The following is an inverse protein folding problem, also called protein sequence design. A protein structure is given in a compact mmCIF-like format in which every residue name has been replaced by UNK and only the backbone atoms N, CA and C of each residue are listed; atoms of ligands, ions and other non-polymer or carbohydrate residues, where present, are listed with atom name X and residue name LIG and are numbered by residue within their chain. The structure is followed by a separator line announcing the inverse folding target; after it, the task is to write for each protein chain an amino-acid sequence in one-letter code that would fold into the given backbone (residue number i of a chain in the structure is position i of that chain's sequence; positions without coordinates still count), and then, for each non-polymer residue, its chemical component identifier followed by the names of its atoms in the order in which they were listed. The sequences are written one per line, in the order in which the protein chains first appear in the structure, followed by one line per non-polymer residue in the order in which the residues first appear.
data_IF_210065299185
#
_entry.id   IF_210065299185
#
_cell.length_a   1.000
_cell.length_b   1.000
_cell.length_c   1.000
_cell.angle_alpha   90.00
_cell.angle_beta   90.00
_cell.angle_gamma   90.00
#
_symmetry.space_group_name_H-M   'P 1'
#
loop_
_entity.id
_entity.type
_entity.pdbx_description
1 polymer ?
#
# COMPACT_ATOMS: atom_id res chain seq x y z
N UNK A 1 -7.21 7.19 13.25
CA UNK A 1 -5.98 6.85 13.01
C UNK A 1 -5.37 5.60 12.47
N UNK A 2 -5.60 4.23 13.39
CA UNK A 2 -5.18 3.34 13.24
C UNK A 2 -6.38 2.39 12.11
N UNK A 3 -7.56 2.58 11.86
CA UNK A 3 -7.97 1.75 10.75
C UNK A 3 -7.61 2.55 9.48
N UNK A 4 -7.28 3.89 8.95
CA UNK A 4 -6.53 4.32 7.97
C UNK A 4 -5.50 3.53 7.69
N UNK A 5 -4.39 3.54 8.84
CA UNK A 5 -2.63 2.41 8.25
C UNK A 5 -3.44 1.35 8.28
N UNK A 6 -4.23 0.61 8.90
CA UNK A 6 -4.76 -0.36 8.58
C UNK A 6 -5.36 -0.86 7.16
N UNK A 7 -6.06 -0.01 6.58
CA UNK A 7 -6.69 0.56 5.11
C UNK A 7 -5.59 0.69 3.99
N UNK A 8 -4.54 1.12 4.36
CA UNK A 8 -3.23 1.49 3.89
C UNK A 8 -2.25 0.43 3.88
N UNK A 9 -2.04 -0.32 4.76
CA UNK A 9 -1.23 -2.05 4.82
C UNK A 9 -2.39 -3.06 4.09
N UNK A 10 -3.51 -3.03 3.77
CA UNK A 10 -4.01 -4.18 3.33
C UNK A 10 -3.74 -3.64 1.38
N UNK A 11 -4.27 -2.20 1.87
CA UNK A 11 -3.70 -1.71 -0.21
C UNK A 11 -2.17 -2.40 -0.74
N UNK A 12 -1.30 -1.90 0.75
CA UNK A 12 0.33 -2.10 0.01
C UNK A 12 0.31 -3.91 -0.15
N UNK A 13 -0.68 -4.60 0.66
CA UNK A 13 -0.61 -6.05 0.43
C UNK A 13 -1.28 -6.68 -0.66
N UNK A 14 -2.06 -5.64 -1.51
CA UNK A 14 -2.68 -6.09 -2.75
C UNK A 14 -1.78 -5.18 -3.90
N UNK A 15 -1.20 -4.27 -3.60
CA UNK A 15 -0.08 -3.80 -4.57
C UNK A 15 0.52 -4.64 -4.42
N UNK A 16 1.50 -5.64 -3.55
CA UNK A 16 2.51 -6.42 -3.63
C UNK A 16 2.06 -7.70 -4.36
N UNK A 17 0.70 -8.06 -4.52
CA UNK A 17 0.45 -9.20 -4.71
C UNK A 17 0.14 -8.63 -6.21
N UNK A 18 -0.42 -7.50 -7.04
CA UNK A 18 -0.64 -7.45 -8.15
C UNK A 18 1.12 -7.13 -8.72
N UNK A 19 2.30 -6.15 -7.71
CA UNK A 19 3.82 -6.21 -8.32
C UNK A 19 4.16 -7.90 -7.98
N UNK A 20 3.69 -8.67 -7.68
CA UNK A 20 4.15 -9.97 -8.26
C UNK A 20 3.21 -10.87 -9.50
N UNK A 21 2.66 -10.50 -10.13
CA UNK A 21 1.90 -10.87 -11.15
C UNK A 21 0.89 -12.15 -10.09
N UNK A 22 0.77 -11.55 -8.80
CA UNK A 22 -0.07 -12.65 -8.27
C UNK A 22 -1.66 -12.37 -8.37
N UNK A 23 -1.93 -11.33 -8.79
CA UNK A 23 -3.36 -10.57 -9.41
C UNK A 23 -2.80 -9.39 -10.75
N UNK A 24 -3.99 -9.30 -11.52
CA UNK A 24 -3.87 -8.87 -12.89
C UNK A 24 -3.72 -9.66 -13.86
N UNK A 25 -4.44 -9.87 -15.36
CA UNK A 25 -4.25 -9.86 -16.29
C UNK A 25 -3.13 -8.78 -17.38
N UNK A 26 -2.29 -9.18 -18.00
CA UNK A 26 -1.61 -7.74 -18.95
C UNK A 26 -2.57 -7.15 -19.58
N UNK A 27 -3.12 -5.75 -19.71
CA UNK A 27 -3.87 -5.17 -20.34
C UNK A 27 -2.86 -4.59 -21.31
N UNK A 28 -3.13 -4.85 -22.49
CA UNK A 28 -2.35 -3.90 -23.69
C UNK A 28 -0.78 -4.19 -23.85
N UNK A 29 -0.64 -5.73 -22.88
CA UNK A 29 0.88 -5.93 -22.92
C UNK A 29 1.54 -4.77 -22.12
N UNK A 30 0.96 -4.18 -21.12
CA UNK A 30 1.94 -3.65 -20.19
C UNK A 30 1.91 -4.16 -19.14
N UNK A 31 3.00 -4.52 -18.56
CA UNK A 31 3.23 -5.34 -17.26
C UNK A 31 2.53 -4.03 -15.96
N UNK A 32 1.49 -4.72 -15.22
CA UNK A 32 0.78 -4.49 -14.29
C UNK A 32 2.16 -4.20 -12.77
N UNK A 33 2.90 -5.46 -13.33
CA UNK A 33 3.79 -5.34 -12.08
C UNK A 33 4.56 -4.00 -11.84
N UNK A 34 4.85 -2.91 -12.44
CA UNK A 34 5.56 -1.45 -11.82
C UNK A 34 4.41 -0.80 -11.08
N UNK A 35 3.36 -0.85 -11.82
CA UNK A 35 2.42 -0.18 -11.30
C UNK A 35 2.28 -0.62 -10.23
N UNK A 36 1.84 -2.06 -9.47
CA UNK A 36 2.03 -2.95 -8.14
C UNK A 36 3.07 -2.35 -7.78
N UNK A 37 4.16 -2.44 -7.62
CA UNK A 37 5.14 -1.87 -7.36
C UNK A 37 4.84 -0.49 -6.45
N UNK A 38 4.38 0.26 -7.34
CA UNK A 38 4.43 1.73 -7.34
C UNK A 38 2.82 1.97 -6.37
N UNK A 39 1.99 1.26 -6.47
CA UNK A 39 0.92 1.03 -4.93
C UNK A 39 1.70 0.81 -4.53
N UNK A 40 2.49 -0.33 -4.27
CA UNK A 40 2.74 -0.73 -2.76
C UNK A 40 3.48 0.12 -2.22
N UNK A 41 4.57 1.21 -2.52
CA UNK A 41 5.68 1.86 -2.06
C UNK A 41 4.26 2.84 -0.74
N UNK A 42 3.94 3.62 -2.23
CA UNK A 42 3.29 4.73 -1.61
C UNK A 42 2.12 4.61 -0.50
N UNK A 43 1.17 3.37 -0.37
CA UNK A 43 0.14 2.36 0.51
C UNK A 43 1.44 2.27 1.71
N UNK A 44 2.57 1.62 1.50
CA UNK A 44 3.28 1.52 3.07
C UNK A 44 3.82 3.16 3.56
N UNK A 45 3.85 4.09 2.45
CA UNK A 45 4.47 5.03 2.94
C UNK A 45 2.99 5.84 3.92
N UNK A 46 2.11 5.59 3.58
CA UNK A 46 0.73 6.38 4.20
C UNK A 46 0.61 5.49 5.39
N UNK A 47 0.57 3.85 5.40
CA UNK A 47 0.63 3.61 6.49
C UNK A 47 1.21 3.96 7.65
N UNK A 48 2.72 4.21 7.25
CA UNK A 48 3.70 4.75 8.53
C UNK A 48 3.49 5.66 9.10
N UNK A 49 2.98 6.70 8.26
CA UNK A 49 2.30 8.18 8.32
C UNK A 49 1.33 8.13 9.22
N UNK A 50 0.33 7.14 8.96
CA UNK A 50 -0.78 7.45 9.64
C UNK A 50 -0.13 6.64 11.17
N UNK A 51 0.25 5.96 11.65
CA UNK A 51 0.49 5.43 12.94
C UNK A 51 1.94 6.07 13.12
N UNK A 52 2.57 6.80 12.84
CA UNK A 52 3.55 7.99 13.22
C UNK A 52 2.07 8.94 14.02
N UNK A 53 1.65 9.89 13.52
CA UNK A 53 1.22 10.18 13.68
C UNK A 53 0.07 9.88 14.80
N UNK A 54 -0.82 9.11 14.84
CA UNK A 54 -1.32 8.30 15.55
C UNK A 54 -0.64 7.88 16.97
N UNK A 55 0.43 7.71 17.18
CA UNK A 55 1.49 7.26 18.10
C UNK A 55 1.39 9.01 18.69
N UNK A 56 1.90 9.96 17.76
CA UNK A 56 2.43 11.83 18.32
C UNK A 56 1.09 11.89 19.12
N UNK A 57 -0.39 11.84 18.43
CA UNK A 57 -1.30 12.25 19.46
C UNK A 57 -1.60 11.21 20.89
N UNK A 58 -1.04 10.32 20.98
CA UNK A 58 -1.31 9.71 22.24
C UNK A 58 -0.16 9.87 23.07
N UNK A 59 0.55 10.43 23.15
CA UNK A 59 1.49 11.15 24.06
C UNK A 59 1.67 12.73 24.39
N UNK A 60 0.74 13.24 23.77
CA UNK A 60 -0.02 14.78 24.72
C UNK A 60 -1.33 14.62 24.89
#
# INVERSE_FOLDING_TARGET
MLVFALLFAALAVVGALVGLGQLGHPIYAQSLHSYGWGLTVNAVALAVFFVLIGRGRLRH
#
